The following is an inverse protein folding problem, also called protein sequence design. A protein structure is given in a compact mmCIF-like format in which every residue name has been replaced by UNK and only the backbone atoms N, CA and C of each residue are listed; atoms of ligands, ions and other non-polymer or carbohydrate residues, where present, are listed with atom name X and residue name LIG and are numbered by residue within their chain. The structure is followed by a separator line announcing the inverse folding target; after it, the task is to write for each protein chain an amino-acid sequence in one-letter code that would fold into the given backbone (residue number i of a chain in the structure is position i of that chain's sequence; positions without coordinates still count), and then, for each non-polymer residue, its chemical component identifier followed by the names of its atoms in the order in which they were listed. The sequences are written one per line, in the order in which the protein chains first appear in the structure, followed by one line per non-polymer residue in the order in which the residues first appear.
data_IF_035268328882
#
_entry.id   IF_035268328882
#
_cell.length_a   1.000
_cell.length_b   1.000
_cell.length_c   1.000
_cell.angle_alpha   90.00
_cell.angle_beta   90.00
_cell.angle_gamma   90.00
#
_symmetry.space_group_name_H-M   'P 1'
#
loop_
_entity.id
_entity.type
_entity.pdbx_description
1 polymer ?
#
# COMPACT_ATOMS: atom_id res chain seq x y z
N UNK A 1 1.57 -10.97 -16.88
CA UNK A 1 2.13 -12.10 -16.12
C UNK A 1 3.81 -11.46 -15.06
N UNK A 2 3.90 -10.84 -15.66
CA UNK A 2 5.90 -10.23 -14.85
C UNK A 2 5.23 -9.46 -13.95
N UNK A 3 4.05 -8.68 -13.63
CA UNK A 3 3.69 -7.95 -12.56
C UNK A 3 3.24 -9.34 -11.29
N UNK A 4 2.83 -9.69 -11.57
CA UNK A 4 2.24 -11.15 -10.52
C UNK A 4 3.81 -11.79 -10.02
N UNK A 5 4.64 -11.80 -10.95
CA UNK A 5 6.43 -11.89 -10.06
C UNK A 5 7.04 -11.23 -9.11
N UNK A 6 6.20 -9.80 -9.47
CA UNK A 6 6.69 -8.94 -8.61
C UNK A 6 5.87 -8.63 -7.16
N UNK A 7 4.92 -9.44 -6.88
CA UNK A 7 3.86 -9.82 -5.82
C UNK A 7 4.70 -10.60 -5.01
N UNK A 8 4.78 -11.64 -5.92
CA UNK A 8 5.62 -12.72 -5.09
C UNK A 8 7.06 -12.86 -4.55
N UNK A 9 7.72 -12.06 -5.31
CA UNK A 9 9.03 -11.72 -4.70
C UNK A 9 9.10 -10.29 -3.79
N UNK A 10 8.16 -9.66 -3.53
CA UNK A 10 7.67 -8.85 -2.74
C UNK A 10 7.38 -9.28 -1.07
N UNK A 11 6.21 -10.66 -1.12
CA UNK A 11 5.77 -11.79 -0.04
C UNK A 11 7.20 -12.64 0.14
N UNK A 12 7.66 -12.96 -0.81
CA UNK A 12 9.12 -14.14 -0.17
C UNK A 12 10.24 -12.86 0.26
N UNK A 13 10.28 -11.82 0.06
CA UNK A 13 11.17 -10.81 0.80
C UNK A 13 10.57 -10.91 2.41
N UNK A 14 9.54 -10.17 2.29
CA UNK A 14 8.66 -10.31 3.43
C UNK A 14 8.82 -11.35 5.07
N UNK A 15 8.47 -12.41 4.14
CA UNK A 15 8.35 -13.13 5.14
C UNK A 15 9.71 -13.42 5.45
N UNK A 16 11.11 -13.75 4.74
CA UNK A 16 12.26 -13.74 4.90
C UNK A 16 12.71 -13.34 6.17
N UNK A 17 12.55 -11.58 5.93
CA UNK A 17 12.63 -10.79 6.65
C UNK A 17 12.25 -11.10 7.77
N UNK A 18 10.73 -11.58 8.00
CA UNK A 18 10.04 -11.62 9.53
C UNK A 18 10.49 -12.59 10.17
N UNK A 19 11.09 -14.01 9.52
CA UNK A 19 11.59 -15.10 9.81
C UNK A 19 12.87 -14.75 10.45
N UNK A 20 14.00 -13.73 9.92
CA UNK A 20 15.02 -13.78 10.47
C UNK A 20 15.03 -12.29 11.57
N UNK A 21 14.26 -11.72 11.67
CA UNK A 21 13.90 -10.58 12.61
C UNK A 21 13.19 -11.39 14.17
N UNK A 22 12.33 -11.98 13.99
CA UNK A 22 11.59 -12.66 15.04
C UNK A 22 12.25 -14.06 15.44
N UNK A 23 12.24 -15.23 14.45
CA UNK A 23 12.65 -16.39 14.78
C UNK A 23 14.53 -16.27 14.86
N UNK A 24 15.54 -15.21 14.76
CA UNK A 24 16.86 -15.32 14.71
C UNK A 24 17.43 -15.19 15.98
N UNK A 25 18.18 -15.83 15.90
CA UNK A 25 19.02 -15.43 17.92
C UNK A 25 19.68 -13.86 17.97
N UNK A 26 18.98 -13.52 19.29
CA UNK A 26 19.39 -12.63 19.81
C UNK A 26 20.57 -12.05 19.79
N UNK A 27 21.71 -11.04 19.84
CA UNK A 27 22.93 -10.66 19.22
C UNK A 27 22.80 -10.30 21.17
N UNK A 28 23.81 -10.66 21.34
CA UNK A 28 24.56 -10.37 23.07
C UNK A 28 24.83 -9.09 23.66
N UNK A 29 24.61 -8.41 22.60
CA UNK A 29 24.68 -6.97 22.92
C UNK A 29 23.17 -6.31 22.63
N UNK A 30 22.19 -7.04 22.64
CA UNK A 30 21.14 -6.28 22.44
C UNK A 30 20.17 -6.80 23.70
N UNK A 31 20.29 -7.83 24.10
CA UNK A 31 20.10 -8.05 25.57
C UNK A 31 19.61 -7.23 26.32
N UNK A 32 20.35 -6.56 26.39
CA UNK A 32 20.17 -5.01 27.65
C UNK A 32 19.37 -3.94 27.19
N UNK A 33 18.79 -3.82 26.45
CA UNK A 33 17.71 -2.96 25.54
C UNK A 33 16.58 -3.06 26.06
N UNK A 34 15.60 -2.15 26.85
CA UNK A 34 14.53 -1.82 27.03
C UNK A 34 13.84 -1.88 25.97
N UNK A 35 12.78 -3.25 25.98
CA UNK A 35 11.41 -3.25 25.21
C UNK A 35 10.72 -2.07 25.11
N UNK A 36 10.07 -1.61 24.10
CA UNK A 36 9.33 -0.65 23.58
C UNK A 36 8.15 -0.29 24.45
N UNK A 37 8.28 1.23 25.21
CA UNK A 37 7.67 1.63 26.41
C UNK A 37 5.65 1.67 25.32
N UNK A 38 4.73 1.90 26.21
CA UNK A 38 3.34 1.61 26.01
C UNK A 38 3.43 3.25 25.00
N UNK A 39 3.98 4.08 25.64
CA UNK A 39 4.09 5.39 24.69
C UNK A 39 4.47 5.49 23.23
N UNK A 40 5.81 4.47 23.18
CA UNK A 40 5.95 4.95 21.96
C UNK A 40 5.28 3.53 20.97
N UNK A 41 4.43 2.62 21.12
CA UNK A 41 3.74 1.71 20.82
C UNK A 41 2.26 2.29 20.43
N UNK A 42 2.02 3.53 21.00
CA UNK A 42 0.67 3.98 20.82
C UNK A 42 0.87 4.74 18.44
N UNK A 43 1.97 5.12 18.08
CA UNK A 43 2.02 5.43 16.47
C UNK A 43 1.92 3.87 16.04
N UNK A 44 2.34 2.91 16.17
CA UNK A 44 2.32 1.93 15.27
C UNK A 44 1.08 0.79 15.58
N UNK A 45 0.10 1.29 16.77
CA UNK A 45 -1.10 0.88 17.16
C UNK A 45 -2.05 1.52 16.46
N UNK A 46 -1.67 3.25 15.84
CA UNK A 46 -2.91 4.20 15.51
C UNK A 46 -2.65 3.61 13.54
N UNK A 47 -1.20 3.04 13.32
CA UNK A 47 -1.15 2.94 12.10
C UNK A 47 -1.75 1.62 11.82
N UNK A 48 -1.37 0.41 12.60
CA UNK A 48 -2.28 -0.87 12.36
C UNK A 48 -3.68 -0.65 11.74
N UNK A 49 -3.68 0.07 13.26
CA UNK A 49 -5.86 0.21 12.83
C UNK A 49 -6.23 0.94 11.28
N UNK A 50 -5.28 2.07 11.15
CA UNK A 50 -5.85 2.55 9.75
C UNK A 50 -5.22 1.71 8.69
N UNK A 51 -4.52 0.71 8.42
CA UNK A 51 -4.37 0.24 7.49
C UNK A 51 -5.56 -0.99 7.73
N UNK A 52 -5.84 -1.70 8.54
CA UNK A 52 -7.13 -2.55 9.18
C UNK A 52 -8.41 -2.13 8.24
N UNK A 53 -8.57 -0.46 9.08
CA UNK A 53 -9.60 0.02 8.91
C UNK A 53 -9.88 0.28 6.77
N UNK A 54 -8.82 0.90 6.50
CA UNK A 54 -8.87 1.01 4.42
C UNK A 54 -9.15 -0.55 4.63
N UNK A 55 -8.36 -1.77 4.57
CA UNK A 55 -8.35 -2.59 4.20
C UNK A 55 -9.65 -3.76 4.34
N UNK A 56 -10.03 -3.09 5.01
CA UNK A 56 -11.72 -4.06 5.62
C UNK A 56 -12.90 -2.72 4.86
N UNK A 57 -12.94 -1.69 4.95
CA UNK A 57 -13.92 -0.75 3.88
C UNK A 57 -12.89 -0.01 3.35
N UNK A 58 -12.63 -0.03 2.07
CA UNK A 58 -11.71 0.80 0.75
C UNK A 58 -12.38 1.86 0.43
N UNK A 59 -13.55 2.29 0.30
CA UNK A 59 -14.49 3.37 -0.64
C UNK A 59 -14.35 4.53 0.60
N UNK A 60 -13.71 5.20 2.14
CA UNK A 60 -12.98 5.78 2.55
C UNK A 60 -12.38 6.16 2.27
N UNK A 61 -11.35 5.61 1.18
CA UNK A 61 -9.92 6.04 0.63
C UNK A 61 -10.47 6.26 -1.29
N UNK A 62 -11.14 4.94 -1.53
CA UNK A 62 -11.39 5.01 -3.04
C UNK A 62 -12.97 6.22 -3.60
N UNK A 63 -13.35 6.74 -2.98
CA UNK A 63 -13.96 7.53 -2.96
C UNK A 63 -13.92 8.79 -3.31
N UNK A 64 -12.82 8.84 -2.44
CA UNK A 64 -11.84 10.31 -2.53
C UNK A 64 -11.12 10.41 -3.81
N UNK A 65 -10.83 9.21 -4.27
CA UNK A 65 -9.86 9.15 -5.48
C UNK A 65 -10.62 9.45 -6.98
N UNK A 66 -11.95 8.56 -6.53
CA UNK A 66 -12.75 8.58 -7.64
C UNK A 66 -12.82 10.50 -7.55
N UNK A 67 -13.05 10.91 -6.76
CA UNK A 67 -14.11 12.06 -7.37
C UNK A 67 -12.80 13.24 -8.00
N UNK A 68 -11.45 12.98 -8.10
CA UNK A 68 -10.32 12.97 -8.05
C UNK A 68 -10.06 12.63 -9.90
N UNK A 69 -10.67 11.81 -10.28
CA UNK A 69 -10.21 10.59 -11.56
C UNK A 69 -11.14 11.08 -12.34
N UNK A 70 -12.48 10.96 -12.06
CA UNK A 70 -14.05 11.74 -12.90
C UNK A 70 -13.34 13.09 -13.72
N UNK A 71 -12.74 14.06 -13.59
CA UNK A 71 -12.45 15.13 -14.65
C UNK A 71 -11.49 14.88 -15.36
N UNK A 72 -10.35 13.71 -14.80
CA UNK A 72 -9.44 13.77 -15.82
C UNK A 72 -9.81 12.55 -16.79
N UNK A 73 -10.38 11.36 -16.14
CA UNK A 73 -11.21 10.46 -17.08
C UNK A 73 -12.19 10.94 -18.36
N UNK A 74 -12.85 12.37 -18.01
CA UNK A 74 -13.99 13.24 -18.88
C UNK A 74 -12.81 13.91 -19.75
N UNK A 75 -11.46 14.96 -19.53
CA UNK A 75 -10.68 15.20 -20.37
C UNK A 75 -10.64 14.10 -20.90
N UNK A 76 -9.72 12.75 -20.58
CA UNK A 76 -9.54 11.77 -21.71
C UNK A 76 -10.18 11.16 -22.92
N UNK A 77 -11.47 11.16 -22.26
CA UNK A 77 -12.52 10.77 -23.44
C UNK A 77 -13.38 12.06 -24.37
N UNK A 78 -13.03 13.11 -23.89
CA UNK A 78 -13.15 13.89 -24.61
C UNK A 78 -12.07 14.14 -26.29
N UNK A 79 -11.25 13.76 -26.11
CA UNK A 79 -9.93 13.99 -26.88
C UNK A 79 -9.97 12.74 -27.51
N UNK A 80 -10.44 11.41 -27.41
CA UNK A 80 -10.85 10.18 -28.24
C UNK A 80 -11.80 10.89 -29.12
N UNK A 81 -13.16 11.02 -28.64
CA UNK A 81 -13.85 11.39 -29.45
C UNK A 81 -13.44 12.78 -30.54
N UNK A 82 -13.40 13.55 -30.28
CA UNK A 82 -12.67 14.72 -31.09
C UNK A 82 -11.62 14.06 -32.13
N UNK A 83 -10.38 12.78 -32.01
CA UNK A 83 -9.89 12.26 -33.07
C UNK A 83 -10.84 11.65 -34.08
N UNK A 84 -11.73 10.61 -33.21
CA UNK A 84 -12.39 9.71 -34.20
C UNK A 84 -13.74 10.55 -34.91
N UNK A 85 -14.13 11.73 -34.47
CA UNK A 85 -14.86 13.06 -35.25
C UNK A 85 -14.01 13.60 -36.40
N UNK A 86 -12.74 13.64 -35.98
CA UNK A 86 -11.45 14.15 -37.65
C UNK A 86 -11.58 13.43 -38.05
N UNK A 87 -11.53 12.52 -38.69
CA UNK A 87 -10.86 11.12 -39.35
C UNK A 87 -12.51 10.54 -39.92
N UNK A 88 -13.19 10.61 -39.65
CA UNK A 88 -14.80 10.08 -39.97
C UNK A 88 -15.68 11.15 -41.15
N UNK A 89 -14.30 12.65 -41.49
CA UNK A 89 -15.12 13.81 -42.74
C UNK A 89 -13.82 13.83 -43.36
#
# INVERSE_FOLDING_TARGET
MIAVLGIVLAAGYILWMIQRALFGNLPDHLLDLKDADRLESIPLILMIISIVVVGLYPSVVTDVFNSGLEPMVSVINNVSVINIGLLGN
#
